data_IF_364054254656
#
_entry.id   IF_364054254656
#
_cell.length_a   1.000
_cell.length_b   1.000
_cell.length_c   1.000
_cell.angle_alpha   90.00
_cell.angle_beta   90.00
_cell.angle_gamma   90.00
#
_symmetry.space_group_name_H-M   'P 1'
#
loop_
_entity.id
_entity.type
_entity.pdbx_description
1 polymer ?
#
# COMPACT_ATOMS: atom_id res chain seq x y z
N UNK A 1 9.39 5.23 38.33
CA UNK A 1 10.07 5.28 37.17
C UNK A 1 8.70 5.67 36.26
N UNK A 2 7.87 4.84 35.96
CA UNK A 2 6.68 5.18 34.94
C UNK A 2 5.65 5.63 35.68
N UNK A 3 5.61 5.99 37.19
CA UNK A 3 4.50 6.74 37.39
C UNK A 3 4.26 8.12 37.38
N UNK A 4 5.62 8.83 36.90
CA UNK A 4 6.25 9.87 37.03
C UNK A 4 5.73 10.28 34.97
N UNK A 5 5.79 9.51 34.84
CA UNK A 5 5.68 9.36 33.01
C UNK A 5 3.28 9.83 32.33
N UNK A 6 2.83 9.68 33.36
CA UNK A 6 1.35 9.79 33.29
C UNK A 6 1.34 11.39 32.50
N UNK A 7 2.48 12.50 33.12
CA UNK A 7 2.18 13.99 33.25
C UNK A 7 1.98 14.09 31.46
N UNK A 8 3.04 13.35 30.91
CA UNK A 8 3.85 13.71 29.59
C UNK A 8 2.58 13.09 28.58
N UNK A 9 1.84 12.40 28.88
CA UNK A 9 0.56 11.32 27.81
C UNK A 9 -0.48 12.48 27.29
N UNK A 10 -0.25 13.44 28.24
CA UNK A 10 -1.66 14.42 27.37
C UNK A 10 -1.01 15.39 26.87
N UNK A 11 0.35 15.58 26.50
CA UNK A 11 1.26 16.87 26.25
C UNK A 11 1.75 16.20 24.55
N UNK A 12 1.36 15.88 24.04
CA UNK A 12 1.59 15.77 22.38
C UNK A 12 1.16 16.81 21.32
N UNK A 13 1.43 18.17 22.25
CA UNK A 13 0.89 19.23 21.21
C UNK A 13 2.14 19.69 20.76
N UNK A 14 1.94 19.67 19.36
CA UNK A 14 2.85 20.44 18.12
C UNK A 14 3.37 21.83 18.33
N UNK A 15 4.64 22.19 19.03
CA UNK A 15 5.22 23.61 18.79
C UNK A 15 4.34 24.55 17.87
N UNK A 16 4.16 23.66 16.75
CA UNK A 16 3.58 24.33 15.52
C UNK A 16 1.89 23.99 15.43
N UNK A 17 0.91 25.58 15.15
CA UNK A 17 -0.27 24.79 15.52
C UNK A 17 -0.58 24.95 13.87
N UNK A 18 -0.95 23.80 13.72
CA UNK A 18 -1.67 23.20 11.88
C UNK A 18 -3.29 22.91 12.51
N UNK A 19 -4.27 24.31 11.42
CA UNK A 19 -5.48 24.53 11.71
C UNK A 19 -6.46 23.42 10.51
N UNK A 20 -5.21 22.99 9.59
CA UNK A 20 -6.39 22.53 8.37
C UNK A 20 -5.61 21.54 8.08
N UNK A 21 -4.91 20.18 8.18
CA UNK A 21 -4.14 18.95 7.96
C UNK A 21 -4.74 18.31 6.39
N UNK A 22 -6.18 18.50 6.28
CA UNK A 22 -6.83 18.14 5.45
C UNK A 22 -6.54 18.59 4.14
N UNK A 23 -6.17 20.02 4.25
CA UNK A 23 -6.33 21.00 3.00
C UNK A 23 -4.82 21.55 2.82
N UNK A 24 -3.31 21.22 3.36
CA UNK A 24 -2.04 20.59 3.41
C UNK A 24 -2.27 19.39 2.82
N UNK A 25 -2.57 18.67 2.95
CA UNK A 25 -2.71 17.10 2.06
C UNK A 25 -2.68 17.15 0.54
N UNK A 26 -4.03 17.98 1.23
CA UNK A 26 -4.50 18.41 -0.81
C UNK A 26 -3.97 19.16 -1.27
N UNK A 27 -3.34 19.81 -0.85
CA UNK A 27 -1.93 21.28 -1.44
C UNK A 27 -1.01 20.38 -1.92
N UNK A 28 -0.70 19.26 -1.04
CA UNK A 28 0.57 18.33 -1.62
C UNK A 28 0.15 18.08 -2.29
N UNK A 29 -0.69 16.90 -2.63
CA UNK A 29 -1.19 15.90 -3.74
C UNK A 29 -1.54 16.75 -4.85
N UNK A 30 -1.85 18.05 -5.22
CA UNK A 30 -2.24 18.55 -6.39
C UNK A 30 -0.84 18.88 -6.65
N UNK A 31 0.56 19.62 -5.72
CA UNK A 31 1.50 20.10 -6.02
C UNK A 31 2.61 18.80 -6.59
N UNK A 32 1.94 17.44 -6.40
CA UNK A 32 2.65 16.38 -6.87
C UNK A 32 2.26 15.76 -7.68
N UNK A 33 0.71 16.02 -8.05
CA UNK A 33 0.37 14.93 -8.85
C UNK A 33 1.15 15.26 -10.60
N UNK A 34 1.54 16.19 -11.06
CA UNK A 34 2.01 16.29 -12.34
C UNK A 34 3.64 15.18 -12.42
N UNK A 35 4.18 14.49 -11.59
CA UNK A 35 5.18 13.67 -11.57
C UNK A 35 4.39 12.45 -11.77
N UNK A 36 3.00 12.32 -11.35
CA UNK A 36 2.53 11.14 -12.15
C UNK A 36 1.34 11.28 -13.78
N UNK A 37 2.08 10.24 -14.43
CA UNK A 37 1.42 10.51 -15.72
C UNK A 37 0.16 9.48 -15.82
N UNK A 38 -1.03 10.25 -16.08
CA UNK A 38 -2.21 9.35 -16.52
C UNK A 38 -1.99 8.21 -17.30
N UNK A 39 -2.09 6.82 -16.91
CA UNK A 39 -1.63 5.66 -17.63
C UNK A 39 -3.31 5.43 -18.20
N UNK A 40 -2.97 5.19 -19.75
CA UNK A 40 -3.20 4.56 -20.23
C UNK A 40 -3.21 2.95 -20.24
N UNK A 41 -3.93 2.01 -20.42
CA UNK A 41 -3.87 0.89 -20.33
C UNK A 41 -3.50 0.69 -21.82
N UNK A 42 -2.16 -0.15 -21.88
CA UNK A 42 -1.98 -0.46 -23.39
C UNK A 42 -1.78 -1.78 -23.18
N UNK A 43 -2.88 -2.51 -23.74
CA UNK A 43 -3.72 -4.47 -23.64
C UNK A 43 -2.55 -4.75 -24.40
N UNK A 44 -2.48 -4.35 -25.46
CA UNK A 44 -1.60 -5.12 -26.43
C UNK A 44 -0.44 -5.70 -25.69
N UNK A 45 0.62 -5.02 -25.10
CA UNK A 45 1.60 -5.53 -24.79
C UNK A 45 1.84 -6.84 -23.54
N UNK A 46 0.62 -6.83 -23.20
CA UNK A 46 0.25 -7.73 -22.09
C UNK A 46 -0.58 -8.92 -23.09
N UNK A 47 -1.49 -9.21 -23.49
CA UNK A 47 -1.71 -9.79 -24.20
C UNK A 47 -0.97 -11.23 -24.94
N UNK A 48 0.08 -10.48 -25.72
CA UNK A 48 1.15 -11.39 -26.13
C UNK A 48 2.07 -12.44 -25.27
N UNK A 49 2.39 -11.29 -24.18
CA UNK A 49 2.59 -12.54 -22.63
C UNK A 49 2.39 -13.59 -22.30
N UNK A 50 1.05 -13.41 -21.84
CA UNK A 50 -0.22 -14.51 -21.39
C UNK A 50 -0.38 -15.52 -22.31
N UNK A 51 -0.80 -15.24 -23.42
CA UNK A 51 -0.76 -15.71 -24.90
C UNK A 51 -0.38 -17.02 -25.10
N UNK A 52 1.57 -16.32 -24.97
CA UNK A 52 2.79 -17.14 -25.42
C UNK A 52 3.22 -18.17 -24.23
N UNK A 53 2.82 -18.16 -23.20
CA UNK A 53 3.34 -19.28 -22.07
C UNK A 53 2.29 -19.75 -21.89
N UNK A 54 1.24 -19.76 -21.96
CA UNK A 54 -0.06 -20.95 -22.20
C UNK A 54 -0.86 -21.78 -23.58
N UNK A 55 -0.03 -21.14 -24.47
CA UNK A 55 -0.44 -21.90 -25.93
C UNK A 55 0.68 -22.82 -26.45
N UNK A 56 1.50 -24.36 -26.39
CA UNK A 56 1.33 -24.58 -26.91
C UNK A 56 1.41 -26.14 -26.58
N UNK A 57 0.87 -27.35 -25.66
CA UNK A 57 0.81 -28.04 -25.10
C UNK A 57 -0.04 -29.19 -25.82
N UNK A 58 -0.94 -28.70 -26.82
CA UNK A 58 -2.18 -29.39 -27.35
C UNK A 58 -1.86 -29.22 -29.13
N UNK A 59 -1.37 -28.48 -29.61
CA UNK A 59 -0.51 -28.81 -31.43
C UNK A 59 0.61 -30.39 -31.39
N UNK A 60 -0.04 -31.45 -31.12
CA UNK A 60 0.46 -32.74 -30.84
C UNK A 60 1.03 -32.71 -32.69
N UNK A 61 1.77 -32.33 -33.17
CA UNK A 61 2.25 -32.33 -34.78
C UNK A 61 2.96 -34.05 -34.78
N UNK A 62 2.50 -34.97 -35.01
CA UNK A 62 1.90 -36.29 -35.17
C UNK A 62 1.36 -36.31 -36.50
N UNK A 63 1.60 -36.32 -37.66
CA UNK A 63 1.39 -37.14 -38.87
C UNK A 63 1.97 -36.90 -40.44
N UNK A 64 3.07 -36.57 -40.28
CA UNK A 64 3.59 -36.76 -41.68
C UNK A 64 5.21 -37.48 -41.74
N UNK A 65 5.21 -38.65 -42.17
CA UNK A 65 6.87 -39.49 -42.51
C UNK A 65 7.22 -38.64 -43.49
N UNK A 66 8.93 -38.79 -43.71
CA UNK A 66 9.66 -38.60 -44.67
C UNK A 66 10.35 -37.60 -46.01
N UNK A 67 11.24 -37.24 -45.33
CA UNK A 67 12.24 -37.53 -46.41
C UNK A 67 13.18 -35.88 -46.47
N UNK A 68 14.51 -36.44 -46.73
CA UNK A 68 15.97 -35.79 -47.25
C UNK A 68 16.00 -34.69 -46.83
N UNK A 69 17.46 -34.38 -46.48
CA UNK A 69 18.60 -33.93 -46.67
C UNK A 69 18.96 -32.37 -47.08
N UNK A 70 19.62 -31.57 -46.81
CA UNK A 70 20.34 -30.85 -46.70
C UNK A 70 21.03 -30.04 -46.10
N UNK A 71 22.36 -29.84 -45.88
CA UNK A 71 23.35 -28.40 -45.36
C UNK A 71 22.46 -27.37 -45.48
N UNK A 72 22.55 -26.52 -43.88
CA UNK A 72 22.83 -24.60 -43.98
C UNK A 72 23.18 -25.22 -42.25
N UNK A 73 24.55 -24.41 -42.34
CA UNK A 73 25.40 -24.32 -40.93
C UNK A 73 24.52 -22.55 -40.41
N UNK A 74 23.15 -22.90 -39.71
CA UNK A 74 22.77 -22.12 -38.78
C UNK A 74 22.74 -21.99 -37.44
N UNK A 75 23.70 -21.19 -37.00
CA UNK A 75 23.81 -20.85 -35.48
C UNK A 75 22.49 -20.75 -34.90
N UNK A 76 21.33 -21.37 -34.56
CA UNK A 76 20.30 -21.28 -34.07
C UNK A 76 20.99 -21.47 -32.68
N UNK A 77 20.41 -20.01 -32.12
CA UNK A 77 20.51 -20.32 -30.49
C UNK A 77 19.35 -21.42 -30.07
N UNK A 78 19.67 -22.13 -29.31
CA UNK A 78 18.56 -23.14 -28.81
C UNK A 78 17.96 -22.08 -27.87
N UNK A 79 16.50 -21.97 -28.10
CA UNK A 79 15.68 -21.34 -27.28
C UNK A 79 15.78 -22.71 -25.77
N UNK A 80 16.18 -22.34 -25.38
CA UNK A 80 16.27 -22.88 -23.88
C UNK A 80 14.85 -23.25 -23.40
N UNK A 81 14.36 -24.27 -23.45
CA UNK A 81 13.23 -24.76 -23.44
C UNK A 81 12.66 -24.28 -21.89
N UNK A 82 12.24 -22.94 -21.77
CA UNK A 82 11.72 -22.68 -20.43
C UNK A 82 10.82 -23.19 -20.02
N UNK A 83 11.07 -23.97 -19.07
CA UNK A 83 9.36 -24.86 -18.36
C UNK A 83 8.19 -23.22 -17.87
N UNK A 84 7.45 -23.87 -18.29
CA UNK A 84 6.35 -23.11 -17.65
C UNK A 84 6.03 -22.96 -16.39
N UNK A 85 6.18 -21.82 -15.82
CA UNK A 85 6.16 -21.53 -14.46
C UNK A 85 4.70 -21.78 -14.08
N UNK A 86 4.58 -22.75 -13.18
CA UNK A 86 3.61 -23.04 -12.49
C UNK A 86 3.38 -22.16 -11.01
N UNK A 87 2.30 -22.13 -11.06
CA UNK A 87 1.32 -20.90 -10.35
C UNK A 87 1.18 -21.74 -8.93
N UNK A 88 1.80 -21.21 -7.96
CA UNK A 88 1.86 -22.02 -6.60
C UNK A 88 0.78 -21.69 -5.63
N UNK A 89 0.41 -20.39 -5.75
CA UNK A 89 -1.07 -20.08 -5.27
C UNK A 89 -2.26 -19.21 -6.31
N UNK A 90 -3.76 -19.29 -5.75
CA UNK A 90 -4.56 -18.23 -5.84
C UNK A 90 -4.60 -17.07 -5.45
N UNK A 91 -4.96 -15.71 -6.12
CA UNK A 91 -5.17 -15.13 -5.63
C UNK A 91 -6.59 -14.42 -5.57
N UNK A 92 -6.90 -13.87 -4.18
CA UNK A 92 -7.71 -13.86 -4.05
C UNK A 92 -8.22 -12.59 -2.46
N UNK A 93 -8.89 -12.25 -2.18
CA UNK A 93 -9.72 -11.35 -0.88
C UNK A 93 -8.48 -11.24 -0.08
N UNK A 94 -8.11 -12.59 0.44
CA UNK A 94 -7.35 -12.45 1.50
C UNK A 94 -5.61 -12.15 1.12
N UNK A 95 -5.66 -11.63 -0.12
CA UNK A 95 -4.38 -11.05 -0.47
C UNK A 95 -4.31 -10.02 0.07
N UNK A 96 -5.72 -9.20 0.37
CA UNK A 96 -6.11 -7.44 0.18
C UNK A 96 -5.72 -7.05 1.82
N UNK A 97 -5.39 -5.84 1.85
CA UNK A 97 -5.42 -5.35 2.82
C UNK A 97 -7.14 -5.22 3.74
N UNK A 98 -6.86 -4.81 5.13
CA UNK A 98 -8.58 -4.87 6.16
C UNK A 98 -9.16 -3.78 5.85
N UNK A 99 -8.10 -2.33 5.44
CA UNK A 99 -9.09 -1.56 5.05
C UNK A 99 -9.42 -1.49 3.84
N UNK A 100 -9.12 -2.36 2.70
CA UNK A 100 -9.34 -2.29 1.43
C UNK A 100 -11.07 -2.62 1.51
N UNK A 101 -11.50 -1.09 0.62
CA UNK A 101 -13.08 -1.28 0.18
C UNK A 101 -13.41 -2.54 -0.34
N UNK A 102 -15.22 -3.08 -0.24
CA UNK A 102 -15.25 -3.68 -1.34
C UNK A 102 -14.55 -4.96 -1.59
N UNK A 103 -13.60 -6.02 -0.80
CA UNK A 103 -12.85 -6.60 -0.17
C UNK A 103 -13.55 -7.75 -0.43
N UNK A 104 -15.31 -8.11 0.31
CA UNK A 104 -15.81 -8.67 0.16
C UNK A 104 -17.14 -8.99 -0.73
N UNK A 105 -16.69 -7.92 -1.50
CA UNK A 105 -18.16 -8.05 -3.21
C UNK A 105 -17.67 -9.16 -4.12
N UNK A 106 -16.70 -9.50 -4.37
CA UNK A 106 -15.82 -10.85 -4.82
C UNK A 106 -15.61 -11.62 -3.81
N UNK A 107 -15.65 -13.13 -3.68
CA UNK A 107 -15.19 -14.11 -3.13
C UNK A 107 -15.23 -15.58 -4.35
N UNK A 108 -14.47 -16.12 -4.58
CA UNK A 108 -14.00 -17.51 -5.15
C UNK A 108 -13.67 -18.15 -4.86
N UNK A 109 -13.65 -19.67 -5.19
CA UNK A 109 -13.09 -20.59 -4.68
C UNK A 109 -12.91 -22.09 -6.00
N UNK A 110 -11.95 -22.34 -6.12
CA UNK A 110 -11.23 -23.51 -6.98
C UNK A 110 -11.09 -25.12 -6.70
N UNK A 111 -12.32 -25.74 -6.91
CA UNK A 111 -12.10 -27.27 -6.39
C UNK A 111 -11.99 -28.08 -7.65
N UNK A 112 -10.96 -28.45 -7.80
CA UNK A 112 -10.06 -29.07 -9.17
C UNK A 112 -10.12 -27.77 -10.34
N UNK A 113 -11.36 -28.43 -11.17
CA UNK A 113 -11.45 -27.90 -12.77
C UNK A 113 -13.02 -27.28 -12.57
N UNK A 114 -13.73 -26.92 -11.21
CA UNK A 114 -14.87 -26.53 -11.16
C UNK A 114 -14.45 -24.99 -10.57
N UNK A 115 -15.00 -23.56 -10.83
CA UNK A 115 -15.15 -22.53 -10.05
C UNK A 115 -16.25 -22.17 -9.78
N UNK A 116 -16.12 -21.38 -8.51
CA UNK A 116 -17.60 -21.03 -8.00
C UNK A 116 -16.95 -18.98 -7.44
N UNK A 117 -17.65 -18.70 -7.78
CA UNK A 117 -17.99 -16.86 -7.59
C UNK A 117 -18.96 -16.60 -7.34
N UNK A 118 -19.08 -16.02 -6.13
CA UNK A 118 -20.15 -14.88 -5.39
C UNK A 118 -19.84 -13.59 -5.59
N UNK A 119 -20.41 -12.84 -5.63
CA UNK A 119 -21.00 -11.53 -6.01
C UNK A 119 -21.89 -10.96 -5.45
N UNK A 120 -21.61 -9.67 -4.98
CA UNK A 120 -22.30 -8.40 -3.81
C UNK A 120 -22.38 -7.96 -5.32
N UNK A 121 -24.16 -8.36 -6.10
CA UNK A 121 -24.38 -7.07 -6.69
C UNK A 121 -25.93 -7.59 -7.93
N UNK A 122 -26.74 -6.99 -8.32
CA UNK A 122 -27.44 -7.41 -8.50
C UNK A 122 -27.71 -8.25 -10.00
N UNK A 123 -28.04 -9.46 -10.06
CA UNK A 123 -28.15 -10.32 -11.60
C UNK A 123 -28.29 -9.62 -12.60
N UNK A 124 -29.45 -8.57 -12.56
CA UNK A 124 -29.47 -7.99 -14.00
C UNK A 124 -28.39 -6.93 -14.18
N UNK A 125 -27.61 -6.46 -13.68
CA UNK A 125 -26.25 -5.98 -13.76
C UNK A 125 -24.87 -6.82 -14.55
N UNK A 126 -25.44 -7.83 -14.29
CA UNK A 126 -24.25 -9.35 -14.99
C UNK A 126 -24.42 -9.38 -16.29
N UNK A 127 -23.06 -9.07 -17.46
CA UNK A 127 -23.15 -9.45 -18.66
C UNK A 127 -22.17 -10.70 -18.56
N UNK A 128 -21.88 -11.58 -18.93
CA UNK A 128 -20.95 -12.38 -18.77
C UNK A 128 -21.06 -12.87 -20.43
N UNK A 129 -19.87 -13.83 -20.97
CA UNK A 129 -19.91 -15.55 -21.49
C UNK A 129 -19.22 -16.43 -21.34
N UNK A 130 -18.76 -17.07 -22.32
CA UNK A 130 -17.52 -17.81 -22.27
C UNK A 130 -16.31 -17.26 -22.01
N UNK A 131 -15.99 -15.96 -22.44
CA UNK A 131 -14.35 -15.73 -22.86
C UNK A 131 -14.21 -14.14 -21.65
N UNK A 132 -15.62 -13.42 -20.78
CA UNK A 132 -15.51 -12.52 -20.08
C UNK A 132 -17.09 -12.30 -19.49
N UNK A 133 -16.67 -11.80 -18.08
CA UNK A 133 -17.78 -11.17 -17.14
C UNK A 133 -17.43 -9.46 -17.13
N UNK A 134 -18.51 -8.63 -17.22
CA UNK A 134 -18.52 -7.17 -17.27
C UNK A 134 -19.98 -7.00 -16.00
N UNK A 135 -19.74 -6.59 -14.69
CA UNK A 135 -20.17 -6.79 -13.41
C UNK A 135 -19.84 -5.28 -12.50
N UNK A 136 -20.81 -4.33 -12.09
CA UNK A 136 -19.83 -3.44 -10.79
C UNK A 136 -18.93 -3.72 -9.88
N UNK A 137 -18.49 -5.13 -10.07
CA UNK A 137 -17.87 -5.57 -9.00
C UNK A 137 -16.79 -6.76 -9.46
N UNK A 138 -17.04 -7.02 -10.58
CA UNK A 138 -15.85 -8.01 -10.89
C UNK A 138 -16.03 -7.91 -12.80
N UNK A 139 -14.82 -7.31 -13.53
CA UNK A 139 -15.14 -7.33 -14.88
C UNK A 139 -13.89 -7.62 -15.56
N UNK A 140 -14.13 -8.09 -16.83
CA UNK A 140 -12.50 -8.84 -17.39
C UNK A 140 -13.09 -10.01 -18.54
N UNK A 141 -11.86 -10.01 -19.07
CA UNK A 141 -11.52 -11.43 -19.74
C UNK A 141 -10.98 -12.40 -18.60
N UNK A 142 -11.91 -13.96 -18.55
CA UNK A 142 -11.69 -15.10 -18.00
C UNK A 142 -10.28 -15.37 -18.26
N UNK A 143 -9.77 -15.93 -17.30
CA UNK A 143 -8.04 -16.57 -17.64
C UNK A 143 -7.79 -17.58 -18.57
N UNK A 144 -8.58 -18.90 -18.21
CA UNK A 144 -8.87 -20.32 -19.66
C UNK A 144 -9.82 -20.26 -20.41
N UNK A 145 -10.46 -21.18 -20.74
CA UNK A 145 -11.55 -21.46 -21.30
C UNK A 145 -12.82 -21.82 -19.75
N UNK A 146 -13.96 -20.96 -20.22
CA UNK A 146 -14.89 -21.64 -19.29
C UNK A 146 -15.90 -22.26 -20.04
N UNK A 147 -16.21 -23.24 -19.35
CA UNK A 147 -17.39 -24.48 -19.72
C UNK A 147 -18.28 -24.75 -18.97
N UNK A 148 -19.92 -24.95 -19.24
CA UNK A 148 -21.07 -25.07 -18.67
C UNK A 148 -21.23 -24.04 -17.32
N UNK A 149 -21.26 -23.05 -17.65
CA UNK A 149 -21.50 -21.49 -17.00
C UNK A 149 -22.85 -21.40 -16.29
N UNK A 150 -23.24 -21.33 -15.25
CA UNK A 150 -24.82 -21.16 -14.45
C UNK A 150 -24.73 -19.96 -13.71
N UNK A 151 -26.09 -19.39 -13.55
CA UNK A 151 -25.83 -18.23 -13.02
C UNK A 151 -27.34 -18.38 -12.07
N UNK A 152 -27.05 -18.51 -10.86
CA UNK A 152 -27.76 -18.45 -9.52
C UNK A 152 -28.21 -16.96 -8.76
N UNK A 153 -29.14 -16.45 -8.93
CA UNK A 153 -29.31 -16.05 -8.37
C UNK A 153 -29.97 -15.91 -6.05
N UNK A 154 -28.93 -15.57 -5.69
CA UNK A 154 -29.11 -15.93 -3.99
C UNK A 154 -29.89 -14.69 -3.57
N UNK A 155 -30.05 -13.57 -4.00
CA UNK A 155 -30.29 -12.74 -3.76
C UNK A 155 -31.90 -13.11 -2.59
N UNK A 156 -31.82 -12.37 -1.58
CA UNK A 156 -33.21 -12.59 -0.33
C UNK A 156 -32.98 -11.55 0.24
N UNK A 157 -34.18 -10.67 0.98
CA UNK A 157 -34.33 -9.95 1.86
C UNK A 157 -33.94 -8.28 1.80
N UNK A 158 -33.56 -8.02 0.22
CA UNK A 158 -33.21 -6.98 -0.40
C UNK A 158 -31.42 -6.54 -0.57
N UNK A 159 -31.03 -8.08 0.29
CA UNK A 159 -29.39 -8.16 -0.47
C UNK A 159 -29.15 -8.50 -1.97
N UNK A 160 -28.30 -8.02 -3.03
CA UNK A 160 -28.46 -8.86 -4.13
C UNK A 160 -27.02 -9.45 -3.81
N UNK A 161 -27.13 -10.88 -4.39
CA UNK A 161 -26.64 -12.07 -3.99
C UNK A 161 -26.10 -13.14 -5.24
N UNK A 162 -25.73 -12.87 -6.01
CA UNK A 162 -25.46 -13.74 -7.68
C UNK A 162 -24.32 -14.30 -7.15
N UNK A 163 -24.43 -15.95 -7.56
CA UNK A 163 -23.50 -17.18 -7.84
C UNK A 163 -23.48 -17.39 -9.04
N UNK A 164 -22.03 -17.39 -9.49
CA UNK A 164 -21.31 -18.29 -10.87
C UNK A 164 -20.72 -19.14 -10.59
N UNK A 165 -21.10 -20.17 -11.36
CA UNK A 165 -20.72 -21.49 -11.42
C UNK A 165 -20.37 -21.94 -12.59
N UNK A 166 -19.10 -22.70 -12.89
CA UNK A 166 -18.81 -23.21 -14.34
C UNK A 166 -17.06 -23.84 -14.21
N UNK A 167 -17.17 -24.64 -15.24
CA UNK A 167 -16.26 -25.43 -15.31
C UNK A 167 -14.99 -24.91 -16.21
N UNK A 168 -13.42 -25.66 -15.93
CA UNK A 168 -12.17 -25.04 -16.43
C UNK A 168 -11.35 -25.56 -16.78
N UNK A 169 -10.89 -25.69 -17.65
CA UNK A 169 -9.53 -26.13 -18.81
C UNK A 169 -8.47 -26.65 -17.65
N UNK A 170 -8.06 -25.78 -16.61
CA UNK A 170 -6.93 -26.02 -15.87
C UNK A 170 -7.39 -25.35 -14.30
N UNK A 171 -6.14 -25.36 -13.48
CA UNK A 171 -6.27 -24.50 -11.88
C UNK A 171 -5.96 -23.19 -12.80
N UNK A 172 -6.37 -22.44 -11.92
CA UNK A 172 -6.30 -20.97 -12.47
C UNK A 172 -6.17 -20.20 -11.41
N UNK A 173 -4.79 -19.06 -11.26
CA UNK A 173 -4.23 -18.35 -10.50
C UNK A 173 -5.03 -17.20 -10.09
N UNK A 174 -6.19 -17.01 -11.11
CA UNK A 174 -6.95 -15.40 -10.79
C UNK A 174 -8.43 -15.73 -11.95
N UNK A 175 -9.35 -14.97 -11.47
CA UNK A 175 -10.03 -14.90 -12.49
C UNK A 175 -10.08 -14.05 -13.81
N UNK A 176 -10.04 -13.07 -13.73
CA UNK A 176 -9.44 -11.92 -15.03
C UNK A 176 -8.10 -11.66 -15.55
N UNK A 177 -7.70 -11.87 -16.39
CA UNK A 177 -6.29 -12.08 -16.97
C UNK A 177 -6.19 -10.40 -17.63
N UNK A 178 -7.14 -10.26 -18.11
CA UNK A 178 -6.81 -8.74 -18.74
C UNK A 178 -8.54 -8.48 -19.28
N UNK A 179 -8.65 -7.10 -20.42
CA UNK A 179 -10.05 -7.13 -21.01
C UNK A 179 -10.95 -5.46 -20.44
N UNK A 180 -10.04 -4.96 -20.07
CA UNK A 180 -10.95 -3.97 -18.75
C UNK A 180 -10.79 -4.28 -17.60
N UNK A 181 -9.74 -4.90 -16.17
CA UNK A 181 -10.08 -5.58 -15.93
C UNK A 181 -10.91 -4.43 -14.38
N UNK A 182 -11.65 -4.98 -13.65
CA UNK A 182 -12.19 -4.20 -12.29
C UNK A 182 -10.17 -3.61 -11.27
N UNK A 183 -10.62 -2.89 -10.58
CA UNK A 183 -9.29 -2.54 -9.84
C UNK A 183 -8.97 -3.72 -8.95
N UNK A 184 -9.24 -4.30 -8.52
CA UNK A 184 -9.42 -5.70 -7.52
C UNK A 184 -8.57 -6.39 -9.00
N UNK A 185 -8.96 -7.09 -9.44
CA UNK A 185 -8.23 -7.80 -10.56
C UNK A 185 -6.80 -7.34 -11.29
N UNK A 186 -7.08 -6.10 -11.66
CA UNK A 186 -5.83 -5.11 -12.40
C UNK A 186 -4.84 -5.19 -10.54
N UNK A 187 -5.05 -5.53 -9.23
CA UNK A 187 -3.86 -5.72 -8.31
C UNK A 187 -3.87 -6.85 -8.50
N UNK A 188 -4.81 -8.31 -8.89
CA UNK A 188 -3.68 -9.52 -8.70
C UNK A 188 -3.18 -9.64 -10.20
N UNK A 189 -3.35 -8.95 -11.36
CA UNK A 189 -2.71 -9.41 -12.20
C UNK A 189 -1.49 -8.69 -12.19
N UNK A 190 -1.21 -7.68 -11.39
CA UNK A 190 0.20 -7.03 -11.32
C UNK A 190 1.27 -7.34 -10.15
N UNK A 191 0.63 -8.30 -9.37
CA UNK A 191 1.19 -9.07 -8.64
C UNK A 191 1.29 -10.37 -8.97
N UNK A 192 0.65 -10.89 -10.03
CA UNK A 192 0.71 -12.00 -10.47
C UNK A 192 2.25 -12.12 -11.80
N UNK A 193 1.69 -10.79 -12.50
CA UNK A 193 3.35 -9.81 -12.99
C UNK A 193 4.55 -9.92 -12.68
N UNK A 194 4.56 -9.69 -11.16
CA UNK A 194 5.29 -9.15 -10.22
C UNK A 194 6.49 -10.38 -9.48
N UNK A 195 5.36 -11.79 -9.48
CA UNK A 195 6.16 -12.71 -9.59
C UNK A 195 6.76 -13.70 -10.81
N UNK A 196 6.02 -13.36 -11.95
CA UNK A 196 6.45 -13.71 -13.16
C UNK A 196 8.16 -13.10 -13.42
N UNK A 197 8.61 -11.55 -12.99
CA UNK A 197 9.42 -11.14 -12.70
C UNK A 197 9.34 -9.89 -13.75
N UNK A 198 8.23 -9.99 -14.48
CA UNK A 198 7.33 -8.75 -15.63
C UNK A 198 7.28 -7.82 -14.86
N UNK A 199 8.13 -7.04 -14.55
CA UNK A 199 8.11 -5.49 -13.47
C UNK A 199 7.08 -4.41 -14.58
N UNK A 200 7.24 -4.37 -15.65
CA UNK A 200 6.71 -3.49 -16.33
C UNK A 200 5.00 -3.66 -16.41
N UNK A 201 4.33 -4.48 -16.84
CA UNK A 201 3.70 -4.85 -16.42
C UNK A 201 2.79 -5.06 -14.92
N UNK A 202 3.25 -5.17 -14.22
CA UNK A 202 3.29 -5.45 -12.47
C UNK A 202 3.36 -3.41 -12.52
N UNK A 203 4.19 -2.93 -12.99
CA UNK A 203 4.08 -1.08 -12.40
C UNK A 203 2.48 -0.98 -13.17
N UNK A 204 2.39 -1.04 -14.21
CA UNK A 204 1.56 -0.22 -15.12
C UNK A 204 -0.19 -0.99 -14.43
N UNK A 205 0.07 -1.99 -14.07
CA UNK A 205 -1.74 -2.27 -13.37
C UNK A 205 -1.52 -2.32 -12.19
N UNK A 206 -0.36 -2.26 -11.20
CA UNK A 206 -0.31 -1.52 -9.68
C UNK A 206 -0.92 -0.01 -9.86
N UNK A 207 -0.46 0.26 -11.09
CA UNK A 207 -0.56 2.23 -11.20
C UNK A 207 -1.81 2.49 -11.60
N UNK A 208 -2.72 1.73 -12.37
CA UNK A 208 -4.20 1.76 -12.99
C UNK A 208 -4.96 1.22 -11.58
N UNK A 209 -5.09 0.13 -10.81
CA UNK A 209 -5.70 -0.35 -9.28
C UNK A 209 -5.35 0.80 -8.37
N UNK A 210 -4.06 1.75 -8.36
CA UNK A 210 -4.11 2.66 -7.38
C UNK A 210 -4.75 4.43 -7.94
N UNK A 211 -4.69 3.91 -8.88
CA UNK A 211 -5.42 5.45 -9.32
C UNK A 211 -7.18 4.80 -9.37
N UNK A 212 -7.44 3.91 -9.16
CA UNK A 212 -8.94 3.36 -9.09
C UNK A 212 -9.28 3.18 -7.43
N UNK A 213 -8.37 3.61 -6.65
CA UNK A 213 -8.30 3.59 -5.19
C UNK A 213 -8.36 2.16 -4.67
N UNK A 214 -7.68 1.61 -5.40
CA UNK A 214 -7.85 -0.08 -4.25
C UNK A 214 -6.21 0.28 -3.35
N UNK A 215 -6.80 0.39 -1.82
CA UNK A 215 -5.61 0.95 -0.91
C UNK A 215 -4.40 0.20 -0.52
N UNK A 216 -4.99 -1.44 -0.86
CA UNK A 216 -3.88 -2.49 -1.12
C UNK A 216 -2.66 -2.20 -2.09
N UNK A 217 -2.85 -1.45 -3.05
CA UNK A 217 -2.20 -1.44 -4.50
C UNK A 217 -1.17 0.36 -4.14
N UNK A 218 -2.63 1.16 -3.82
CA UNK A 218 -1.47 2.53 -4.20
C UNK A 218 -0.29 2.52 -2.81
N UNK A 219 -0.85 2.02 -1.74
CA UNK A 219 0.38 1.23 -0.37
C UNK A 219 1.62 0.44 -0.90
N UNK A 220 1.19 -0.53 -1.94
CA UNK A 220 2.50 -1.44 -2.78
C UNK A 220 3.34 -0.32 -4.04
N UNK A 221 2.47 0.63 -4.09
CA UNK A 221 3.40 1.10 -5.37
C UNK A 221 3.82 2.89 -4.20
N UNK A 222 3.81 3.17 -3.06
CA UNK A 222 4.31 3.91 -2.46
C UNK A 222 5.93 3.37 -1.77
N UNK A 223 6.01 1.94 -1.61
CA UNK A 223 7.04 1.22 -1.62
C UNK A 223 7.63 1.07 -2.98
N UNK A 224 7.16 0.67 -3.98
CA UNK A 224 7.69 0.90 -4.97
C UNK A 224 8.57 1.93 -5.55
N UNK A 225 7.81 3.13 -5.60
CA UNK A 225 8.71 4.49 -5.60
C UNK A 225 9.64 4.77 -4.89
N UNK A 226 9.03 4.57 -3.47
CA UNK A 226 10.39 4.78 -2.48
C UNK A 226 12.02 3.93 -3.09
N UNK A 227 11.89 2.88 -3.30
CA UNK A 227 12.67 1.77 -3.86
C UNK A 227 13.62 2.15 -4.99
N UNK A 228 12.72 3.14 -5.81
CA UNK A 228 12.90 3.61 -6.81
C UNK A 228 13.77 4.96 -6.93
N UNK A 229 13.88 5.65 -5.47
CA UNK A 229 14.00 6.79 -5.16
C UNK A 229 13.05 8.10 -6.37
N UNK A 230 12.08 7.37 -6.86
CA UNK A 230 10.74 8.05 -7.31
C UNK A 230 10.07 8.84 -6.01
N UNK A 231 11.18 10.39 -5.48
CA UNK A 231 10.08 10.59 -4.61
C UNK A 231 9.11 11.46 -4.56
N UNK A 232 9.00 12.27 -5.65
CA UNK A 232 7.60 12.99 -5.95
C UNK A 232 7.06 12.46 -5.86
N UNK A 233 6.66 11.15 -6.88
CA UNK A 233 5.73 10.39 -7.20
C UNK A 233 5.33 9.79 -5.96
N UNK A 234 6.41 9.19 -5.07
CA UNK A 234 5.79 8.77 -3.89
C UNK A 234 5.00 9.27 -2.99
N UNK A 235 5.90 10.60 -2.85
CA UNK A 235 5.28 11.58 -1.86
C UNK A 235 3.19 11.95 -2.69
N UNK A 236 3.21 11.92 -3.81
CA UNK A 236 1.96 11.99 -4.62
C UNK A 236 1.26 10.49 -4.02
N UNK A 237 1.68 9.56 -4.47
CA UNK A 237 0.46 8.41 -3.37
C UNK A 237 0.94 8.17 -2.33
N UNK A 238 1.41 8.56 -1.29
CA UNK A 238 1.85 8.48 -0.12
C UNK A 238 0.38 9.79 0.62
N UNK A 239 -0.09 11.08 -0.22
CA UNK A 239 -0.96 11.56 0.33
C UNK A 239 -2.27 11.70 -0.09
N UNK A 240 -2.65 10.78 -1.52
CA UNK A 240 -3.72 10.26 -2.43
C UNK A 240 -3.94 9.01 -1.58
N UNK A 241 -2.97 8.19 -0.43
CA UNK A 241 -3.85 7.14 0.42
C UNK A 241 -4.28 8.06 1.20
N UNK A 242 -3.40 8.85 2.30
CA UNK A 242 -3.91 9.41 3.47
C UNK A 242 -5.28 10.58 3.26
N UNK A 243 -4.99 11.18 2.03
CA UNK A 243 -6.68 11.89 1.65
C UNK A 243 -7.59 10.94 2.26
N UNK A 244 -7.60 9.61 1.68
CA UNK A 244 -8.74 8.64 1.71
C UNK A 244 -8.89 7.58 2.98
N UNK A 245 -7.39 7.68 3.65
CA UNK A 245 -7.17 6.22 4.51
C UNK A 245 -6.52 6.77 5.42
N UNK A 246 -6.86 6.39 6.67
CA UNK A 246 -6.46 6.63 8.03
C UNK A 246 -5.07 6.19 8.42
N UNK A 247 -4.02 6.36 7.37
CA UNK A 247 -3.18 5.31 7.53
C UNK A 247 -1.59 5.73 7.95
N UNK A 248 -1.74 5.09 9.74
CA UNK A 248 -0.54 5.80 10.60
C UNK A 248 1.10 5.21 9.71
N UNK A 249 1.29 4.51 9.05
CA UNK A 249 2.59 4.03 8.16
C UNK A 249 2.88 4.79 7.06
N UNK A 250 1.91 5.39 6.61
CA UNK A 250 1.83 6.47 5.11
C UNK A 250 2.17 7.67 5.82
N UNK A 251 1.62 8.24 7.19
CA UNK A 251 1.45 9.11 8.07
C UNK A 251 3.01 9.35 8.24
N UNK A 252 3.20 8.65 8.73
CA UNK A 252 5.22 8.23 9.42
C UNK A 252 5.48 8.57 8.37
N UNK A 253 5.71 7.49 6.97
CA UNK A 253 6.72 8.33 5.60
C UNK A 253 6.46 9.64 5.42
N UNK A 254 5.22 10.16 5.51
CA UNK A 254 5.22 11.63 4.70
C UNK A 254 6.35 12.59 6.00
N UNK A 255 6.06 12.20 7.15
CA UNK A 255 6.85 13.14 8.17
C UNK A 255 8.72 12.79 7.81
N UNK A 256 8.53 11.47 7.63
CA UNK A 256 9.93 11.19 7.18
C UNK A 256 10.76 12.01 6.11
N UNK A 257 9.85 12.33 4.66
CA UNK A 257 10.20 12.59 3.41
C UNK A 257 9.86 14.33 3.99
N UNK A 258 9.33 15.15 5.00
CA UNK A 258 9.37 16.35 5.02
C UNK A 258 10.51 16.95 6.18
N UNK A 259 11.17 15.87 6.80
CA UNK A 259 12.46 15.94 7.31
C UNK A 259 13.69 15.84 6.60
N UNK A 260 13.50 15.15 5.64
CA UNK A 260 14.77 14.93 4.59
C UNK A 260 14.52 15.91 3.44
N UNK A 261 13.25 16.25 3.39
CA UNK A 261 13.24 17.24 1.70
C UNK A 261 13.18 16.17 0.11
N UNK A 262 13.02 15.12 0.49
CA UNK A 262 13.25 14.29 -0.31
C UNK A 262 11.63 14.05 -1.50
N UNK A 263 11.59 14.53 -2.62
CA UNK A 263 10.14 14.32 -3.20
C UNK A 263 9.07 15.81 -2.59
N UNK A 264 9.81 16.79 -1.78
CA UNK A 264 8.77 17.70 -1.23
C UNK A 264 9.81 18.54 -0.71
N UNK A 265 9.39 19.77 -0.79
CA UNK A 265 10.33 20.97 0.32
C UNK A 265 10.23 20.36 2.17
N UNK A 266 11.27 20.23 2.08
CA UNK A 266 11.37 20.25 3.65
C UNK A 266 10.61 20.93 4.39
N UNK A 267 9.64 20.53 5.57
CA UNK A 267 9.30 21.06 6.43
C UNK A 267 9.01 20.48 7.85
N UNK A 268 9.81 20.63 8.47
CA UNK A 268 9.62 20.19 9.76
C UNK A 268 9.02 20.72 11.04
N UNK A 269 8.43 21.73 10.61
CA UNK A 269 7.16 21.74 11.45
C UNK A 269 6.01 20.92 11.31
N UNK A 270 5.62 20.79 10.11
CA UNK A 270 4.60 19.94 9.52
C UNK A 270 5.15 18.37 10.07
N UNK A 271 6.26 17.71 9.94
CA UNK A 271 6.24 16.61 10.25
C UNK A 271 6.60 16.82 11.79
N UNK A 272 6.91 17.45 12.60
CA UNK A 272 6.73 17.84 13.97
C UNK A 272 5.46 17.48 14.26
N UNK A 273 4.14 18.10 13.90
CA UNK A 273 2.55 17.78 13.94
C UNK A 273 2.37 16.66 13.80
N UNK A 274 2.71 15.76 12.83
CA UNK A 274 2.28 14.58 12.18
C UNK A 274 2.75 13.85 13.05
N UNK A 275 4.25 13.55 13.62
CA UNK A 275 4.63 13.27 14.58
C UNK A 275 4.03 12.96 15.94
N UNK A 276 3.82 14.48 16.35
CA UNK A 276 3.07 14.48 17.89
C UNK A 276 1.41 13.66 17.47
N UNK A 277 0.99 13.80 16.11
CA UNK A 277 -0.41 13.03 16.33
C UNK A 277 -0.15 11.56 16.54
N UNK A 278 0.97 10.74 15.78
CA UNK A 278 1.35 8.99 15.96
C UNK A 278 1.98 8.91 16.92
N UNK A 279 2.42 9.93 17.74
CA UNK A 279 3.25 9.33 19.20
C UNK A 279 1.57 8.75 20.14
N UNK A 280 0.46 10.21 20.02
CA UNK A 280 -0.55 9.85 21.07
C UNK A 280 -1.29 8.55 20.42
N UNK A 281 -1.17 8.56 19.06
CA UNK A 281 -2.14 7.05 18.26
C UNK A 281 -0.86 5.96 19.17
N UNK A 282 0.08 5.92 19.74
CA UNK A 282 0.71 5.27 20.20
C UNK A 282 1.67 4.02 19.24
N UNK A 283 1.59 5.32 18.05
CA UNK A 283 2.76 4.70 17.07
C UNK A 283 3.98 4.30 17.37
N UNK A 284 5.09 3.53 17.44
CA UNK A 284 6.29 3.12 18.51
C UNK A 284 7.22 3.67 17.73
N UNK A 285 7.30 3.90 16.21
CA UNK A 285 8.14 4.36 15.42
C UNK A 285 8.35 6.01 15.16
N UNK A 286 7.07 7.20 15.68
CA UNK A 286 6.78 8.13 15.86
C UNK A 286 7.90 8.44 16.82
N UNK A 287 8.00 7.50 17.81
CA UNK A 287 8.97 8.33 19.24
C UNK A 287 10.14 8.23 19.11
N UNK A 288 10.32 7.44 18.51
CA UNK A 288 12.02 7.73 18.09
C UNK A 288 12.11 8.98 17.15
N UNK A 289 11.45 9.15 16.01
CA UNK A 289 11.75 10.54 14.78
C UNK A 289 11.67 11.57 15.70
N UNK A 290 10.56 11.59 16.79
CA UNK A 290 9.71 12.97 17.45
C UNK A 290 11.31 13.10 18.40
N UNK A 291 11.42 11.97 19.04
CA UNK A 291 12.41 12.10 20.12
C UNK A 291 14.15 12.82 19.89
N UNK A 292 14.18 12.46 18.62
CA UNK A 292 15.61 12.74 17.13
C UNK A 292 15.03 14.03 17.37
N UNK A 293 14.36 14.44 16.83
CA UNK A 293 13.90 16.17 16.16
C UNK A 293 14.05 16.68 17.27
N UNK A 294 12.92 16.74 18.95
CA UNK A 294 13.53 17.22 19.87
C UNK A 294 14.61 17.19 20.64
N UNK A 295 15.57 16.31 20.43
CA UNK A 295 17.12 16.28 21.02
C UNK A 295 18.06 17.78 20.28
N UNK A 296 17.87 17.25 18.64
CA UNK A 296 18.43 18.55 18.01
C UNK A 296 18.01 19.75 17.77
N UNK A 297 16.84 19.74 17.46
CA UNK A 297 15.79 20.67 17.13
C UNK A 297 16.12 20.75 15.54
N UNK A 298 15.23 21.70 14.77
CA UNK A 298 15.34 21.61 13.48
C UNK A 298 14.91 23.07 13.33
N UNK A 299 14.36 23.68 12.21
CA UNK A 299 13.99 25.14 11.19
C UNK A 299 12.10 25.20 12.09
N UNK A 300 12.12 25.97 13.44
CA UNK A 300 10.67 26.31 13.89
C UNK A 300 10.77 24.99 14.86
N UNK A 301 11.02 24.56 15.33
CA UNK A 301 10.99 23.16 16.26
C UNK A 301 12.32 23.56 17.41
N UNK A 302 12.00 23.60 17.97
CA UNK A 302 12.71 24.18 19.06
C UNK A 302 13.28 22.84 20.56
N UNK A 303 14.74 22.62 20.53
CA UNK A 303 14.77 21.75 21.40
C UNK A 303 13.92 21.12 22.57
N UNK A 304 14.06 20.07 22.41
CA UNK A 304 12.89 19.90 24.30
C UNK A 304 13.63 18.72 24.75
N UNK A 305 14.84 18.97 25.19
CA UNK A 305 15.68 17.49 25.87
C UNK A 305 14.88 16.64 26.87
N UNK A 306 14.39 17.44 27.49
CA UNK A 306 13.36 16.27 28.38
C UNK A 306 12.48 15.52 27.76
N UNK A 307 11.67 16.13 27.11
CA UNK A 307 10.75 15.35 26.07
C UNK A 307 11.19 14.22 25.32
N UNK A 308 12.41 15.15 24.49
CA UNK A 308 13.18 14.60 24.01
C UNK A 308 13.75 12.86 24.29
N UNK A 309 14.08 12.91 25.82
CA UNK A 309 14.50 11.52 26.66
C UNK A 309 13.24 10.81 26.68
N UNK A 310 12.18 11.16 27.38
CA UNK A 310 11.43 10.73 27.46
C UNK A 310 10.81 10.22 26.10
N UNK A 311 10.73 9.98 25.23
CA UNK A 311 10.27 9.87 23.98
C UNK A 311 11.67 8.63 23.79
N UNK A 312 12.73 8.96 23.48
CA UNK A 312 13.44 7.86 23.39
C UNK A 312 13.34 6.94 24.30
N UNK A 313 13.37 6.95 25.87
CA UNK A 313 13.29 6.02 26.79
C UNK A 313 11.67 5.15 26.66
N UNK A 314 10.56 5.71 25.92
CA UNK A 314 9.66 4.96 25.68
C UNK A 314 9.76 4.22 24.01
N UNK A 315 10.22 4.46 23.41
CA UNK A 315 10.72 3.60 21.91
C UNK A 315 11.27 2.29 22.24
N UNK A 316 12.72 2.42 23.38
CA UNK A 316 13.80 1.48 23.65
C UNK A 316 12.77 -0.05 24.55
N UNK A 317 11.45 1.18 25.21
CA UNK A 317 10.66 -0.06 26.06
C UNK A 317 9.83 -0.66 25.15
N UNK A 318 9.22 -0.01 24.09
CA UNK A 318 8.01 -0.77 23.85
C UNK A 318 8.27 -1.42 22.14
N UNK A 319 10.05 -1.15 21.91
CA UNK A 319 10.38 -1.92 20.98
C UNK A 319 11.46 -2.90 21.59
N UNK A 320 11.61 -4.37 21.49
CA UNK A 320 12.06 -5.40 21.79
C UNK A 320 13.05 -6.06 20.73
N UNK A 321 13.38 -5.92 19.84
CA UNK A 321 14.21 -6.48 18.93
C UNK A 321 15.66 -5.64 19.55
N UNK A 322 16.67 -6.64 19.54
CA UNK A 322 18.01 -6.13 19.58
C UNK A 322 19.29 -5.69 18.54
N UNK A 323 18.30 -6.39 17.36
CA UNK A 323 19.23 -5.98 15.98
C UNK A 323 18.51 -4.87 15.83
N UNK A 324 17.43 -4.23 15.84
CA UNK A 324 16.93 -2.73 15.62
C UNK A 324 18.09 -1.87 15.40
N UNK A 325 18.31 -1.25 14.59
CA UNK A 325 19.34 -0.13 14.05
C UNK A 325 18.81 1.43 15.12
N UNK A 326 17.60 1.48 14.67
CA UNK A 326 17.21 2.72 15.43
C UNK A 326 17.08 2.47 16.96
N UNK A 327 16.41 1.48 17.41
CA UNK A 327 16.57 1.00 18.83
C UNK A 327 18.39 1.01 19.40
N UNK A 328 19.10 0.75 18.89
CA UNK A 328 20.78 0.35 18.98
C UNK A 328 21.14 2.17 19.25
N UNK A 329 20.67 2.72 18.08
CA UNK A 329 20.96 4.85 18.10
C UNK A 329 20.08 4.87 19.11
N UNK A 330 18.88 4.92 19.86
CA UNK A 330 18.23 5.30 20.53
C UNK A 330 18.73 5.12 22.09
N UNK A 331 19.20 3.83 22.00
CA UNK A 331 20.19 3.47 23.42
C UNK A 331 21.31 3.93 23.79
N UNK A 332 22.05 4.53 22.75
CA UNK A 332 23.69 5.07 22.30
C UNK A 332 23.13 6.26 22.71
N UNK A 333 22.17 7.30 22.07
CA UNK A 333 21.60 8.64 22.71
C UNK A 333 21.35 8.94 23.58
N UNK A 334 20.76 7.93 24.36
CA UNK A 334 19.99 7.77 26.11
C UNK A 334 21.60 7.84 26.89
N UNK A 335 22.76 7.54 26.48
CA UNK A 335 23.75 7.09 27.20
C UNK A 335 25.00 8.41 27.01
N UNK A 336 24.60 8.87 26.01
CA UNK A 336 25.80 9.98 25.64
C UNK A 336 25.38 10.83 25.86
N UNK A 337 24.00 11.38 25.57
CA UNK A 337 23.66 12.61 25.84
C UNK A 337 22.90 13.15 27.21
N UNK A 338 23.41 15.09 27.10
CA UNK A 338 23.47 15.58 28.06
C UNK A 338 21.90 16.05 27.95
N UNK A 339 20.64 15.15 28.68
CA UNK A 339 19.20 15.75 28.46
C UNK A 339 19.08 17.07 29.78
N UNK A 340 20.19 17.34 30.02
CA UNK A 340 19.67 19.21 31.01
C UNK A 340 19.14 19.83 30.05
N UNK A 341 17.87 20.81 30.51
CA UNK A 341 17.34 21.58 29.48
C UNK A 341 18.07 22.74 29.56
N UNK A 342 18.23 23.10 28.59
CA UNK A 342 18.71 24.79 28.12
C UNK A 342 18.17 25.49 28.76
N UNK A 343 18.82 26.97 29.35
CA UNK A 343 18.43 27.70 29.86
C UNK A 343 16.56 28.60 29.36
N UNK A 344 16.87 28.43 28.10
CA UNK A 344 15.81 28.57 27.34
C UNK A 344 14.56 28.01 27.09
N UNK A 345 14.89 26.62 27.77
CA UNK A 345 13.25 25.59 27.58
C UNK A 345 12.37 25.92 28.77
N UNK A 346 12.53 26.57 29.89
CA UNK A 346 11.79 27.12 30.87
C UNK A 346 10.72 28.24 30.75
N UNK A 347 10.62 28.92 29.61
CA UNK A 347 9.27 29.82 29.80
C UNK A 347 8.67 29.93 29.07
N UNK A 348 7.85 28.48 28.50
CA UNK A 348 6.29 28.42 27.75
C UNK A 348 5.25 28.57 28.65
N UNK A 349 5.06 28.06 30.03
CA UNK A 349 3.69 27.95 31.00
C UNK A 349 3.41 29.40 31.20
N UNK A 350 3.74 30.42 31.22
CA UNK A 350 3.01 31.51 31.31
C UNK A 350 2.30 31.82 29.91
N UNK A 351 1.09 31.43 30.19
CA UNK A 351 0.05 31.32 29.59
C UNK A 351 -0.66 33.47 29.26
N UNK A 352 -0.08 33.83 27.82
CA UNK A 352 -0.74 34.76 27.30
C UNK A 352 -2.23 34.50 27.31
N UNK A 353 -2.64 34.87 28.42
CA UNK A 353 -4.43 34.63 28.20
C UNK A 353 -4.78 36.08 27.59
N UNK A 354 -4.84 35.93 26.28
CA UNK A 354 -5.37 37.00 25.36
C UNK A 354 -6.62 36.91 25.76
N UNK A 355 -7.55 37.18 26.27
CA UNK A 355 -8.89 37.93 26.87
C UNK A 355 -9.64 37.82 25.18
N UNK A 356 -10.21 37.48 25.00
CA UNK A 356 -11.15 37.53 23.63
C UNK A 356 -12.19 36.54 23.89
N UNK A 357 -13.55 36.82 24.68
CA UNK A 357 -14.75 36.40 25.00
C UNK A 357 -15.88 36.19 23.11
N UNK A 358 -15.47 34.98 22.58
CA UNK A 358 -16.35 34.83 21.84
C UNK A 358 -16.06 33.28 20.84
N UNK A 359 -14.54 32.98 20.49
CA UNK A 359 -14.53 31.55 19.21
C UNK A 359 -13.89 30.02 20.10
N UNK A 360 -14.15 30.16 21.46
CA UNK A 360 -14.33 28.74 21.87
C UNK A 360 -15.08 27.41 21.93
N UNK A 361 -16.41 28.17 21.19
CA UNK A 361 -17.37 27.10 20.84
C UNK A 361 -16.84 26.13 19.78
N UNK A 362 -16.57 26.56 18.62
CA UNK A 362 -16.04 26.28 16.95
C UNK A 362 -15.03 25.62 17.30
N UNK A 363 -14.22 25.85 17.66
CA UNK A 363 -12.23 25.55 18.04
C UNK A 363 -12.30 23.91 18.53
N UNK A 364 -13.05 23.94 19.70
CA UNK A 364 -12.81 22.38 20.78
C UNK A 364 -13.48 21.55 19.90
N UNK A 365 -14.43 21.71 18.88
CA UNK A 365 -15.20 20.33 18.02
C UNK A 365 -14.29 19.88 17.17
N UNK A 366 -13.55 20.97 16.01
CA UNK A 366 -12.74 20.48 15.18
C UNK A 366 -11.62 19.17 15.93
N UNK A 367 -10.83 19.76 16.56
CA UNK A 367 -10.10 19.09 17.15
C UNK A 367 -10.13 17.79 18.06
N UNK A 368 -11.17 18.11 18.59
CA UNK A 368 -11.36 16.53 19.41
C UNK A 368 -11.64 15.50 18.16
N UNK A 369 -12.65 16.07 17.40
CA UNK A 369 -13.50 14.50 16.70
C UNK A 369 -12.43 14.22 15.52
N UNK A 370 -10.72 14.59 15.48
CA UNK A 370 -9.75 14.27 14.61
C UNK A 370 -8.73 13.04 16.04
N UNK A 371 -8.75 13.63 17.00
CA UNK A 371 -8.09 12.45 17.96
C UNK A 371 -8.94 11.15 18.55
N UNK A 372 -10.60 11.25 18.33
CA UNK A 372 -11.20 10.35 18.93
C UNK A 372 -11.47 9.18 17.72
N UNK A 373 -11.04 9.09 16.79
CA UNK A 373 -10.66 8.32 15.67
C UNK A 373 -9.75 6.89 15.72
N UNK A 374 -8.70 7.80 16.11
CA UNK A 374 -7.25 6.75 15.91
C UNK A 374 -7.19 5.75 16.86
N UNK A 375 -8.19 4.69 17.48
CA UNK A 375 -8.27 3.72 17.64
C UNK A 375 -9.08 2.47 17.43
N UNK A 376 -7.95 1.72 16.31
CA UNK A 376 -8.24 0.41 15.50
C UNK A 376 -7.33 0.17 14.25
N UNK A 377 -6.70 -0.89 14.72
CA UNK A 377 -6.09 -2.15 13.92
C UNK A 377 -4.70 -2.25 13.36
N UNK A 378 -3.94 -3.06 14.02
CA UNK A 378 -2.73 -3.47 13.10
C UNK A 378 -2.69 -4.52 13.19
N UNK A 379 -2.99 -5.61 12.33
CA UNK A 379 -2.05 -7.33 12.52
C UNK A 379 -2.36 -7.79 11.09
N UNK A 380 -2.61 -7.22 9.95
CA UNK A 380 -2.70 -8.12 8.70
C UNK A 380 -2.08 -7.39 7.45
N UNK A 381 -0.48 -6.93 7.08
CA UNK A 381 -0.64 -6.72 6.23
C UNK A 381 1.07 -6.56 5.51
N UNK A 382 1.61 -6.87 6.53
CA UNK A 382 3.20 -7.02 5.81
C UNK A 382 3.73 -8.51 5.22
N UNK A 383 3.26 -9.40 4.84
CA UNK A 383 3.51 -10.27 4.24
C UNK A 383 4.06 -10.28 2.54
N UNK A 384 2.91 -10.04 2.20
CA UNK A 384 3.07 -9.23 0.64
C UNK A 384 4.00 -8.24 0.18
N UNK A 385 3.73 -7.47 1.45
CA UNK A 385 5.03 -6.29 0.73
C UNK A 385 6.19 -6.79 0.85
N UNK A 386 6.46 -7.16 2.19
CA UNK A 386 8.03 -7.91 2.91
C UNK A 386 8.54 -8.51 1.62
N UNK A 387 6.95 -9.80 0.99
CA UNK A 387 7.57 -10.92 -0.10
C UNK A 387 8.62 -10.34 -1.48
N UNK A 388 7.49 -8.77 -1.51
CA UNK A 388 7.72 -8.32 -2.92
C UNK A 388 9.09 -7.78 -2.81
N UNK A 389 9.36 -6.90 -1.68
CA UNK A 389 10.45 -6.12 -1.43
C UNK A 389 11.69 -7.07 -1.14
N UNK A 390 11.79 -8.31 -0.59
CA UNK A 390 12.92 -8.84 -0.54
C UNK A 390 13.16 -10.03 -1.20
N UNK A 391 12.42 -9.78 -2.40
CA UNK A 391 12.78 -10.59 -4.00
C UNK A 391 13.08 -9.23 -4.92
N UNK A 392 12.22 -7.85 -5.00
CA UNK A 392 12.96 -7.11 -5.55
C UNK A 392 14.63 -6.80 -5.24
N UNK A 393 14.99 -7.13 -3.38
CA UNK A 393 16.21 -6.62 -3.47
C UNK A 393 17.10 -8.02 -3.78
N UNK A 394 17.19 -9.13 -3.63
CA UNK A 394 17.90 -10.31 -4.41
C UNK A 394 18.45 -9.95 -5.94
N UNK A 395 17.46 -9.33 -6.69
CA UNK A 395 17.83 -9.73 -8.37
C UNK A 395 18.88 -8.19 -8.40
N UNK A 396 18.85 -7.00 -7.09
CA UNK A 396 19.77 -5.87 -7.76
C UNK A 396 21.20 -6.05 -7.40
N UNK A 397 21.36 -7.29 -6.29
CA UNK A 397 22.77 -7.70 -6.08
C UNK A 397 23.52 -8.39 -6.89
N UNK A 398 23.22 -8.69 -7.89
CA UNK A 398 23.82 -9.63 -9.32
C UNK A 398 23.57 -9.29 -10.13
#
# INVERSE_FOLDING_TARGET
MFDDLKEFSNEFIPQNKISDFEAILKQINTETSPAVANIKLDESQWIDYLTQNHGNDHENPNLSENNSNENDNNENEKSENVKPIEFTSTFGPNDLNDLEEKKQDVSWVQTSNFIQITLITPINTIKYDDKRIDSPVLSGEWFGKVMNMEINDLSNDGNSLVQLEFDVDCKWPLLIKYGNPDPLSAYYIAITALNQGQFQVFEHYLEYAAFHNVYTAQRTLVYVMLEQQKYEKCIHWITSCLLKFEDNMNLKLLANRLLAGEGITKNEALAEYILCRLCAMNYSEAFFTLGKLYLFGAKKVRKQKLKAKYLLERYTHENFDEEDEDRKEAVELLKNEDFTPDEEEEDETEDEQIGGENEESVRAKTSLVDWALAGGVVAAASAVGVFALRRLLRRRGH
#
